data_IF_151304686099
#
_entry.id   IF_151304686099
#
_cell.length_a   1.000
_cell.length_b   1.000
_cell.length_c   1.000
_cell.angle_alpha   90.00
_cell.angle_beta   90.00
_cell.angle_gamma   90.00
#
_symmetry.space_group_name_H-M   'P 1'
#
loop_
_entity.id
_entity.type
_entity.pdbx_description
1 polymer ?
#
# COMPACT_ATOMS: atom_id res chain seq x y z
N UNK A 1 13.09 20.01 -2.89
CA UNK A 1 11.63 20.13 -2.44
C UNK A 1 11.31 20.97 -0.68
N UNK A 2 10.55 22.21 -0.78
CA UNK A 2 10.67 22.63 0.32
C UNK A 2 9.13 22.28 0.95
N UNK A 3 9.34 22.59 2.49
CA UNK A 3 8.53 22.05 3.12
C UNK A 3 7.09 22.53 3.32
N UNK A 4 6.28 22.15 1.79
CA UNK A 4 4.68 23.08 1.73
C UNK A 4 3.83 22.22 3.14
N UNK A 5 4.02 22.31 4.40
CA UNK A 5 3.15 21.25 5.42
C UNK A 5 2.39 22.70 6.40
N UNK A 6 1.13 22.19 6.38
CA UNK A 6 0.26 22.91 7.17
C UNK A 6 -0.18 22.44 8.32
N UNK A 7 0.04 23.06 9.84
CA UNK A 7 -0.09 21.79 10.50
C UNK A 7 0.39 19.93 10.58
N UNK A 8 1.37 19.99 10.05
CA UNK A 8 2.09 18.44 9.65
C UNK A 8 1.84 17.88 8.38
N UNK A 9 0.80 18.63 7.75
CA UNK A 9 -0.03 17.75 6.46
C UNK A 9 0.51 18.23 5.05
N UNK A 10 0.54 17.64 4.24
CA UNK A 10 0.91 17.85 3.01
C UNK A 10 -0.30 18.52 2.33
N UNK A 11 0.69 19.75 1.60
CA UNK A 11 -0.42 20.25 0.69
C UNK A 11 -1.40 19.15 -0.19
N UNK A 12 -1.34 18.47 -0.40
CA UNK A 12 -1.85 17.66 -0.96
C UNK A 12 -2.67 16.87 -0.05
N UNK A 13 -2.77 16.15 0.83
CA UNK A 13 -3.50 15.50 2.13
C UNK A 13 -4.81 17.06 2.24
N UNK A 14 -4.25 17.81 2.11
CA UNK A 14 -5.03 18.92 2.71
C UNK A 14 -6.30 19.00 1.41
N UNK A 15 -5.80 19.36 0.07
CA UNK A 15 -6.65 19.34 -1.25
C UNK A 15 -7.61 18.25 -1.21
N UNK A 16 -7.27 17.48 -1.03
CA UNK A 16 -7.66 15.71 -0.50
C UNK A 16 -9.23 16.29 0.26
N UNK A 17 -8.54 16.25 1.51
CA UNK A 17 -9.49 16.56 2.48
C UNK A 17 -10.51 17.69 2.21
N UNK A 18 -10.33 18.90 1.48
CA UNK A 18 -11.02 19.86 1.11
C UNK A 18 -11.81 19.25 0.18
N UNK A 19 -11.67 18.60 -1.15
CA UNK A 19 -12.73 17.90 -2.07
C UNK A 19 -13.72 17.29 -1.42
N UNK A 20 -13.04 16.34 -0.52
CA UNK A 20 -13.78 15.29 0.49
C UNK A 20 -15.04 15.99 1.11
N UNK A 21 -14.44 17.03 2.19
CA UNK A 21 -15.69 17.71 2.35
C UNK A 21 -16.48 18.17 1.59
N UNK A 22 -16.15 18.39 0.50
CA UNK A 22 -16.93 19.53 -0.66
C UNK A 22 -17.85 18.56 -1.29
N UNK A 23 -17.56 17.74 -1.61
CA UNK A 23 -18.25 15.87 -2.46
C UNK A 23 -19.00 14.99 -1.25
N UNK A 24 -18.32 15.02 -0.18
CA UNK A 24 -18.93 14.16 0.96
C UNK A 24 -19.07 12.29 0.65
N UNK A 25 -18.01 12.46 -0.41
CA UNK A 25 -17.43 11.40 -0.64
C UNK A 25 -16.31 11.33 -1.17
N UNK A 26 -15.16 10.22 -0.72
CA UNK A 26 -13.38 10.20 -0.97
C UNK A 26 -13.57 10.22 -2.71
N UNK A 27 -13.73 8.93 -3.03
CA UNK A 27 -13.77 8.26 -4.55
C UNK A 27 -14.25 9.66 -5.42
N UNK A 28 -15.30 10.19 -5.16
CA UNK A 28 -15.54 11.48 -6.05
C UNK A 28 -14.39 11.72 -6.07
N UNK A 29 -14.29 13.09 -4.77
CA UNK A 29 -13.21 13.63 -4.24
C UNK A 29 -11.88 13.35 -5.63
N UNK A 30 -11.43 12.19 -5.04
CA UNK A 30 -10.02 11.56 -6.33
C UNK A 30 -10.48 11.56 -7.24
N UNK A 31 -11.55 11.43 -8.08
CA UNK A 31 -12.29 11.63 -8.96
C UNK A 31 -12.16 13.11 -9.87
N UNK A 32 -12.20 13.60 -9.07
CA UNK A 32 -12.22 15.51 -9.68
C UNK A 32 -11.04 15.82 -9.29
N UNK A 33 -10.45 15.83 -8.77
CA UNK A 33 -8.94 15.91 -8.44
C UNK A 33 -8.35 15.50 -9.19
N UNK A 34 -8.44 14.19 -9.69
CA UNK A 34 -7.78 13.47 -10.75
C UNK A 34 -8.27 14.63 -12.44
N UNK A 35 -9.13 14.37 -12.42
CA UNK A 35 -9.66 15.98 -13.43
C UNK A 35 -9.20 17.55 -13.90
N UNK A 36 -8.72 18.07 -12.42
CA UNK A 36 -8.31 19.15 -12.17
C UNK A 36 -6.52 18.68 -12.70
N UNK A 37 -6.10 17.46 -11.92
CA UNK A 37 -4.71 17.88 -11.89
C UNK A 37 -4.24 16.93 -13.61
N UNK A 38 -5.14 16.96 -14.47
CA UNK A 38 -4.70 16.28 -16.24
C UNK A 38 -4.09 14.61 -15.67
N UNK A 39 -4.61 13.90 -15.12
CA UNK A 39 -3.65 12.79 -14.37
C UNK A 39 -4.56 12.12 -15.98
N UNK A 40 -3.54 10.89 -16.39
CA UNK A 40 -3.70 9.89 -17.41
C UNK A 40 -4.08 8.85 -16.71
N UNK A 41 -5.29 8.16 -17.01
CA UNK A 41 -6.06 6.80 -16.50
C UNK A 41 -6.60 7.02 -15.37
N UNK A 42 -6.87 6.46 -14.17
CA UNK A 42 -7.66 6.26 -13.17
C UNK A 42 -6.77 5.94 -11.80
N UNK A 43 -7.45 6.80 -10.92
CA UNK A 43 -7.20 6.64 -9.29
C UNK A 43 -8.12 6.12 -8.35
N UNK A 44 -8.12 4.83 -8.59
CA UNK A 44 -9.29 4.54 -7.85
C UNK A 44 -9.09 4.14 -6.23
N UNK A 45 -9.78 4.51 -5.21
CA UNK A 45 -9.47 4.23 -3.75
C UNK A 45 -9.79 2.64 -3.64
N UNK A 46 -9.04 1.64 -2.61
CA UNK A 46 -9.44 0.41 -2.68
C UNK A 46 -11.10 0.22 -1.75
N UNK A 47 -11.09 1.33 -1.02
CA UNK A 47 -12.50 1.71 -0.23
C UNK A 47 -12.74 2.51 -0.21
N UNK A 48 -13.92 3.26 0.07
CA UNK A 48 -14.25 4.30 0.32
C UNK A 48 -14.87 4.93 1.79
N UNK A 49 -14.53 3.89 2.76
CA UNK A 49 -14.56 3.75 3.87
C UNK A 49 -13.25 4.69 4.81
N UNK A 50 -13.98 5.16 6.05
CA UNK A 50 -12.61 5.89 6.41
C UNK A 50 -11.78 4.71 7.55
N UNK A 51 -10.82 4.00 7.47
CA UNK A 51 -10.20 3.16 7.95
C UNK A 51 -8.89 3.63 8.95
N UNK A 52 -8.04 3.05 10.00
CA UNK A 52 -7.16 2.75 10.16
C UNK A 52 -6.14 1.07 10.13
N UNK A 53 -5.00 1.81 9.30
CA UNK A 53 -4.05 0.70 9.24
C UNK A 53 -3.47 0.23 10.60
N UNK A 54 -3.45 -1.27 11.37
CA UNK A 54 -2.80 -1.81 12.03
C UNK A 54 -2.08 -3.01 11.95
N UNK A 55 -0.98 -3.15 13.22
CA UNK A 55 -0.22 -4.05 12.61
C UNK A 55 -0.08 -4.90 13.83
N UNK A 56 -0.16 -6.25 14.12
CA UNK A 56 0.28 -7.52 14.46
C UNK A 56 1.85 -7.32 14.49
N UNK A 57 2.64 -7.28 16.21
CA UNK A 57 3.84 -7.79 15.69
C UNK A 57 4.52 -8.83 16.01
N UNK A 58 5.42 -9.79 15.32
CA UNK A 58 6.02 -11.01 15.99
C UNK A 58 5.94 -11.55 17.25
N UNK A 59 5.84 -10.43 18.81
CA UNK A 59 5.58 -10.54 19.81
C UNK A 59 4.34 -10.24 20.04
N UNK A 60 3.20 -10.26 19.57
CA UNK A 60 1.95 -10.20 19.93
C UNK A 60 1.31 -8.65 20.07
N UNK A 61 2.51 -7.92 20.14
CA UNK A 61 1.64 -6.29 20.41
C UNK A 61 1.01 -5.97 19.45
N UNK A 62 0.32 -5.49 19.43
CA UNK A 62 -0.99 -4.50 18.35
C UNK A 62 -0.17 -2.93 18.63
N UNK A 63 -0.07 -2.56 17.32
CA UNK A 63 0.35 -1.23 16.88
C UNK A 63 -0.87 -0.45 16.39
N UNK A 64 -1.58 0.20 16.85
CA UNK A 64 -2.30 1.48 16.22
C UNK A 64 -1.79 2.44 15.24
N UNK A 65 -2.28 2.49 14.10
CA UNK A 65 -2.15 3.70 13.27
C UNK A 65 -0.82 3.46 12.38
N UNK A 66 -0.73 4.11 11.16
CA UNK A 66 -0.11 3.14 9.99
C UNK A 66 1.70 4.08 10.73
N UNK A 67 1.61 5.61 10.68
CA UNK A 67 2.68 6.20 11.46
C UNK A 67 3.46 5.66 12.28
N UNK A 68 3.01 4.67 13.63
CA UNK A 68 3.46 4.33 13.93
C UNK A 68 4.14 2.82 13.77
N UNK A 69 3.21 2.29 13.02
CA UNK A 69 3.96 1.19 12.88
C UNK A 69 5.76 0.97 12.82
N UNK A 70 6.27 1.92 11.67
CA UNK A 70 7.41 1.94 11.79
C UNK A 70 8.43 2.74 13.08
N UNK A 71 8.12 2.86 13.74
CA UNK A 71 8.77 3.46 14.86
C UNK A 71 9.10 2.62 15.81
N UNK A 72 7.95 1.17 15.82
CA UNK A 72 8.68 0.42 16.58
C UNK A 72 9.96 -0.33 16.49
N UNK A 73 10.29 -0.69 15.66
CA UNK A 73 11.67 -1.26 15.25
C UNK A 73 11.69 -2.84 15.29
N UNK A 74 10.28 -3.46 15.53
CA UNK A 74 10.05 -4.87 15.44
C UNK A 74 9.86 -5.04 14.46
N UNK A 75 9.56 -6.44 14.42
CA UNK A 75 8.94 -7.21 13.01
C UNK A 75 7.30 -7.78 13.00
N UNK A 76 6.97 -7.20 11.75
CA UNK A 76 5.64 -7.17 11.45
C UNK A 76 4.87 -8.61 11.39
N UNK A 77 4.34 -9.35 12.08
CA UNK A 77 3.67 -10.28 11.56
C UNK A 77 2.75 -10.14 10.71
N UNK A 78 1.44 -9.24 11.01
CA UNK A 78 0.64 -9.23 9.73
C UNK A 78 -0.23 -7.81 9.94
N UNK A 79 -0.64 -7.03 8.86
CA UNK A 79 -1.20 -6.23 9.31
C UNK A 79 -3.17 -6.21 8.91
N UNK A 80 -3.63 -5.41 9.17
CA UNK A 80 -5.35 -5.59 9.31
C UNK A 80 -5.99 -3.86 9.20
N UNK A 81 -7.04 -3.93 8.50
CA UNK A 81 -8.15 -2.89 8.99
C UNK A 81 -8.97 -2.44 10.39
N UNK A 82 -9.03 -1.57 10.20
CA UNK A 82 -10.12 -1.25 11.60
C UNK A 82 -11.15 -0.20 10.60
N UNK A 83 -12.17 -0.54 10.79
CA UNK A 83 -12.62 -1.71 10.72
C UNK A 83 -12.60 -2.63 9.37
N UNK A 84 -12.63 -3.88 10.11
CA UNK A 84 -11.98 -4.61 9.07
C UNK A 84 -13.20 -5.35 8.56
N UNK A 85 -14.61 -5.26 8.15
CA UNK A 85 -15.47 -5.55 7.09
C UNK A 85 -15.51 -4.16 6.44
N UNK A 86 -14.71 -3.72 5.96
CA UNK A 86 -15.14 -2.64 5.07
C UNK A 86 -15.32 -3.40 3.06
N UNK A 87 -16.27 -2.32 2.73
CA UNK A 87 -16.45 -2.67 1.51
C UNK A 87 -15.58 -2.22 0.52
N UNK A 88 -14.97 -3.06 -0.73
CA UNK A 88 -14.06 -2.57 -1.77
C UNK A 88 -15.03 -1.45 -2.67
N UNK A 89 -14.74 -0.96 -3.19
CA UNK A 89 -15.18 0.01 -4.24
C UNK A 89 -15.57 -0.63 -5.79
N UNK A 90 -16.60 -0.76 -6.26
CA UNK A 90 -16.69 -1.43 -6.94
C UNK A 90 -15.86 -1.44 -8.59
N UNK A 91 -15.56 -0.19 -9.00
CA UNK A 91 -14.76 0.38 -9.91
C UNK A 91 -13.20 -0.12 -9.69
N UNK A 92 -12.91 -0.99 -8.07
CA UNK A 92 -11.42 -1.19 -8.05
C UNK A 92 -11.36 -2.56 -8.71
N UNK A 93 -12.62 -3.40 -8.27
CA UNK A 93 -13.19 -4.94 -8.56
C UNK A 93 -13.08 -4.97 -9.72
N UNK A 94 -13.71 -3.79 -10.66
CA UNK A 94 -13.85 -4.17 -11.95
C UNK A 94 -12.75 -4.04 -12.84
N UNK A 95 -11.49 -3.18 -12.32
CA UNK A 95 -10.22 -2.83 -12.86
C UNK A 95 -9.26 -3.92 -12.92
N UNK A 96 -8.97 -4.78 -11.60
CA UNK A 96 -8.53 -5.96 -11.61
C UNK A 96 -9.28 -7.09 -12.38
N UNK A 97 -10.33 -7.22 -12.70
CA UNK A 97 -11.26 -8.32 -13.37
C UNK A 97 -10.83 -7.89 -14.46
N UNK A 98 -10.46 -7.19 -15.58
CA UNK A 98 -10.40 -6.10 -16.91
C UNK A 98 -8.72 -6.38 -17.24
N UNK A 99 -8.40 -6.44 -16.31
CA UNK A 99 -6.56 -5.97 -16.53
C UNK A 99 -5.94 -6.89 -16.35
N UNK A 100 -4.85 -6.80 -17.97
CA UNK A 100 -4.14 -7.64 -18.35
C UNK A 100 -2.94 -7.54 -17.77
N UNK A 101 -2.65 -7.10 -16.80
CA UNK A 101 -1.55 -7.05 -16.00
C UNK A 101 -1.92 -6.45 -14.79
N UNK A 102 -1.59 -7.12 -13.31
CA UNK A 102 -1.30 -6.29 -12.30
C UNK A 102 -0.52 -6.19 -11.48
N UNK A 103 0.03 -4.90 -11.27
CA UNK A 103 1.47 -4.49 -10.85
C UNK A 103 1.36 -4.09 -9.36
N UNK A 104 2.17 -5.13 -8.71
CA UNK A 104 1.87 -4.25 -7.06
C UNK A 104 3.52 -3.98 -6.48
N UNK A 105 3.55 -2.61 -6.39
CA UNK A 105 4.55 -1.56 -5.77
C UNK A 105 4.71 -0.69 -7.17
N UNK A 106 5.91 -0.01 -6.82
CA UNK A 106 6.76 -0.01 -5.90
C UNK A 106 6.00 0.66 -4.47
N UNK A 107 6.38 0.54 -3.26
CA UNK A 107 6.04 1.26 -2.01
C UNK A 107 6.47 0.68 -1.03
N UNK A 108 6.08 1.32 -0.07
CA UNK A 108 6.19 0.00 1.27
C UNK A 108 5.29 -0.91 1.76
N UNK A 109 6.36 -1.87 2.07
CA UNK A 109 5.52 -3.35 2.07
C UNK A 109 4.39 -3.75 2.39
N UNK A 110 4.62 -2.94 4.11
CA UNK A 110 3.39 -3.04 4.85
C UNK A 110 2.35 -2.04 4.76
N UNK A 111 2.96 -1.05 4.54
CA UNK A 111 2.09 0.59 4.52
C UNK A 111 1.22 0.58 3.54
N UNK A 112 1.84 0.62 2.28
CA UNK A 112 1.29 0.81 1.04
C UNK A 112 0.68 -0.45 0.10
N UNK A 113 1.92 -1.16 -0.01
CA UNK A 113 1.21 -2.51 -1.08
C UNK A 113 0.16 -3.64 -0.42
N UNK A 114 0.54 -3.88 1.01
CA UNK A 114 -0.42 -4.86 1.68
C UNK A 114 -1.33 -4.14 2.78
N UNK A 115 -1.77 -3.28 2.69
CA UNK A 115 -2.54 -2.23 3.14
C UNK A 115 -3.78 -2.41 2.63
N UNK A 116 -4.14 -2.58 0.86
CA UNK A 116 -4.81 -2.71 -0.16
C UNK A 116 -5.05 -3.83 -0.32
N UNK A 117 -4.65 -4.50 0.23
CA UNK A 117 -5.03 -6.12 0.28
C UNK A 117 -5.56 -7.20 1.26
N UNK A 118 -5.82 -6.02 2.45
CA UNK A 118 -6.46 -6.22 3.56
C UNK A 118 -7.91 -5.99 3.25
N UNK A 119 -8.52 -5.03 2.59
CA UNK A 119 -9.58 -4.79 1.77
C UNK A 119 -10.04 -6.53 1.33
N UNK A 120 -10.98 -7.10 1.94
CA UNK A 120 -11.33 -8.43 1.52
C UNK A 120 -11.80 -8.64 -0.09
N UNK A 121 -12.52 -7.74 -0.49
CA UNK A 121 -12.92 -7.92 -1.84
C UNK A 121 -11.32 -7.42 -3.10
N UNK A 122 -10.87 -6.70 -2.45
CA UNK A 122 -9.49 -6.52 -3.51
C UNK A 122 -8.86 -7.86 -3.69
N UNK A 123 -8.48 -8.56 -2.32
CA UNK A 123 -7.85 -10.03 -2.59
C UNK A 123 -8.69 -10.91 -3.13
N UNK A 124 -9.84 -10.95 -2.76
CA UNK A 124 -10.77 -12.22 -3.39
C UNK A 124 -10.59 -12.11 -4.78
N UNK A 125 -10.56 -10.48 -5.69
CA UNK A 125 -10.58 -10.48 -7.10
C UNK A 125 -9.25 -10.23 -7.71
N UNK A 126 -8.17 -10.55 -7.08
CA UNK A 126 -6.72 -10.84 -7.35
C UNK A 126 -6.63 -11.97 -7.30
N UNK A 127 -7.27 -12.80 -6.74
CA UNK A 127 -7.10 -14.54 -7.07
C UNK A 127 -7.82 -14.72 -8.26
N UNK A 128 -9.00 -14.83 -8.05
CA UNK A 128 -9.93 -14.54 -9.48
C UNK A 128 -9.10 -14.46 -10.63
N UNK A 129 -8.55 -13.41 -10.66
CA UNK A 129 -8.44 -12.72 -11.93
C UNK A 129 -7.10 -13.95 -12.59
N UNK A 130 -7.63 -13.82 -14.14
CA UNK A 130 -6.59 -14.32 -15.04
C UNK A 130 -5.32 -14.19 -14.91
N UNK A 131 -5.36 -12.30 -14.97
CA UNK A 131 -4.30 -11.28 -15.25
C UNK A 131 -2.73 -11.44 -14.14
N UNK A 132 -1.66 -11.83 -15.48
CA UNK A 132 -0.38 -12.12 -14.27
C UNK A 132 -0.21 -10.91 -13.54
N UNK A 133 0.49 -11.25 -12.72
CA UNK A 133 0.56 -10.32 -11.12
C UNK A 133 2.16 -10.26 -11.15
N UNK A 134 2.68 -9.13 -11.25
CA UNK A 134 3.87 -8.63 -11.10
C UNK A 134 4.27 -7.57 -9.92
N UNK A 135 5.28 -8.50 -9.29
CA UNK A 135 5.49 -7.70 -7.54
C UNK A 135 6.71 -7.00 -8.11
N UNK A 136 6.83 -5.76 -8.07
CA UNK A 136 8.07 -4.61 -8.17
C UNK A 136 8.48 -4.71 -6.22
N UNK A 137 9.50 -5.26 -6.22
CA UNK A 137 10.41 -5.36 -4.85
C UNK A 137 11.18 -4.00 -4.70
N UNK A 138 11.26 -3.52 -3.49
CA UNK A 138 11.54 -1.89 -3.04
C UNK A 138 13.43 -2.63 -3.56
N UNK A 139 14.04 -1.46 -3.95
CA UNK A 139 15.12 -1.64 -3.69
C UNK A 139 16.38 -1.34 -2.31
N UNK A 140 15.55 -1.09 -1.70
CA UNK A 140 16.38 -0.74 -0.46
C UNK A 140 15.08 -1.27 0.76
N UNK A 141 15.78 -1.87 1.58
CA UNK A 141 14.95 -2.34 2.53
C UNK A 141 14.23 -0.72 3.54
N UNK A 142 13.49 -0.76 3.95
CA UNK A 142 12.86 0.71 5.01
C UNK A 142 13.08 0.11 6.75
N UNK A 143 13.37 0.63 7.02
CA UNK A 143 13.32 1.03 8.47
C UNK A 143 12.40 0.50 8.69
N UNK A 144 12.16 -0.29 10.23
CA UNK A 144 10.55 -0.12 11.17
C UNK A 144 9.87 -1.22 10.43
N UNK A 145 10.21 -1.52 8.84
CA UNK A 145 9.14 -2.33 8.18
C UNK A 145 9.66 -3.69 7.41
N UNK A 146 10.48 -3.72 7.18
CA UNK A 146 11.64 -4.41 6.40
C UNK A 146 13.06 -4.71 6.71
N UNK A 147 13.33 -4.62 7.56
CA UNK A 147 14.22 -4.69 8.55
C UNK A 147 14.85 -6.33 7.79
N UNK A 148 16.17 -6.26 7.04
CA UNK A 148 17.18 -7.11 6.67
C UNK A 148 16.09 -7.99 5.64
N UNK A 149 14.79 -7.38 5.29
CA UNK A 149 14.27 -8.86 4.26
C UNK A 149 14.58 -8.59 2.66
N UNK A 150 15.07 -9.78 2.61
CA UNK A 150 15.21 -10.18 0.99
C UNK A 150 14.34 -10.22 0.44
N UNK A 151 13.88 -10.78 -1.18
CA UNK A 151 13.48 -10.58 -1.95
C UNK A 151 12.20 -11.77 -1.90
N UNK A 152 12.25 -12.82 -0.96
CA UNK A 152 11.54 -13.99 -0.78
C UNK A 152 11.09 -13.27 0.40
N UNK A 153 11.32 -12.96 1.78
CA UNK A 153 10.70 -12.22 2.68
C UNK A 153 9.62 -11.40 2.80
N UNK A 154 9.85 -10.66 1.38
CA UNK A 154 8.45 -9.48 1.09
C UNK A 154 7.71 -10.66 0.23
N UNK A 155 8.36 -11.50 -0.66
CA UNK A 155 6.72 -12.25 -1.08
C UNK A 155 6.28 -13.36 -0.09
N UNK A 156 6.87 -13.37 0.49
CA UNK A 156 6.45 -14.32 1.92
C UNK A 156 5.27 -13.66 2.74
N UNK A 157 5.59 -12.63 3.06
CA UNK A 157 4.62 -11.39 3.49
C UNK A 157 3.72 -10.79 2.99
N UNK A 158 3.70 -10.81 1.50
CA UNK A 158 2.57 -11.13 0.29
C UNK A 158 1.45 -12.01 0.50
N UNK A 159 2.18 -13.21 0.68
CA UNK A 159 1.63 -14.64 0.28
C UNK A 159 0.33 -14.74 1.60
N UNK A 160 1.58 -14.62 3.04
CA UNK A 160 0.76 -14.39 4.12
C UNK A 160 -0.77 -13.61 4.83
N UNK A 161 -0.09 -12.60 3.58
CA UNK A 161 -1.57 -11.92 3.60
C UNK A 161 -2.82 -12.34 3.34
N UNK A 162 -2.50 -12.53 1.88
CA UNK A 162 -3.67 -13.20 1.26
C UNK A 162 -4.05 -14.82 1.33
N UNK A 163 -3.36 -15.43 2.09
CA UNK A 163 -3.35 -16.68 2.35
C UNK A 163 -3.17 -17.87 1.27
N UNK A 164 -2.74 -17.47 0.27
CA UNK A 164 -1.77 -18.28 -0.89
C UNK A 164 -1.14 -17.44 -1.95
N UNK A 165 -0.43 -18.35 -2.27
CA UNK A 165 0.80 -17.72 -3.40
C UNK A 165 -0.06 -17.15 -4.42
N UNK A 166 0.56 -16.02 -5.17
CA UNK A 166 -0.29 -15.76 -6.19
C UNK A 166 0.78 -14.36 -6.83
N UNK A 167 1.78 -14.18 -6.69
CA UNK A 167 2.54 -13.62 -7.34
C UNK A 167 3.39 -14.13 -8.91
N UNK A 168 2.97 -14.17 -10.23
CA UNK A 168 3.75 -14.72 -11.17
C UNK A 168 5.00 -14.41 -11.78
N UNK A 169 5.33 -12.93 -11.32
CA UNK A 169 6.96 -12.12 -11.72
C UNK A 169 7.40 -11.47 -10.86
N UNK A 170 8.70 -10.95 -10.58
CA UNK A 170 9.08 -10.40 -9.21
C UNK A 170 9.93 -9.50 -10.45
N UNK A 171 10.38 -8.41 -9.55
CA UNK A 171 11.52 -7.28 -10.17
C UNK A 171 11.94 -6.57 -9.59
N UNK A 172 13.14 -7.19 -9.15
CA UNK A 172 14.47 -6.81 -8.03
C UNK A 172 15.16 -6.11 -8.44
N UNK A 173 15.94 -5.27 -7.53
CA UNK A 173 17.52 -5.43 -8.54
C UNK A 173 18.13 -5.80 -7.96
N UNK A 174 19.65 -6.09 -8.73
CA UNK A 174 20.19 -7.30 -9.01
C UNK A 174 21.67 -6.45 -8.80
N UNK A 175 21.74 -5.14 -8.42
CA UNK A 175 22.82 -4.59 -8.47
C UNK A 175 23.17 -4.65 -7.05
N UNK A 176 24.48 -3.86 -6.20
CA UNK A 176 25.20 -4.08 -5.34
C UNK A 176 25.53 -2.51 -4.83
N UNK A 177 25.11 -2.47 -4.15
CA UNK A 177 25.28 -1.00 -3.32
C UNK A 177 26.59 -0.73 -2.57
N UNK A 178 26.78 0.76 -2.83
CA UNK A 178 27.99 0.66 -2.01
C UNK A 178 28.03 1.10 -0.78
N UNK A 179 29.41 0.80 -0.03
CA UNK A 179 28.90 1.11 1.88
C UNK A 179 28.31 2.55 2.17
N UNK A 180 29.03 3.49 1.52
CA UNK A 180 28.43 4.99 1.46
C UNK A 180 27.15 5.51 0.95
N UNK A 181 26.60 4.30 0.45
CA UNK A 181 25.19 4.36 -0.05
C UNK A 181 24.20 3.62 0.51
N UNK A 182 24.49 2.57 1.05
CA UNK A 182 23.75 1.92 2.18
C UNK A 182 23.94 2.41 3.19
N UNK A 183 24.64 4.04 4.23
CA UNK A 183 24.80 4.26 4.82
C UNK A 183 23.57 5.69 5.34
N UNK A 184 23.46 5.88 3.69
CA UNK A 184 22.37 7.02 3.95
C UNK A 184 21.27 6.56 4.02
N UNK A 185 21.23 5.13 4.42
CA UNK A 185 19.40 4.58 4.41
C UNK A 185 19.16 3.58 6.24
N UNK A 186 20.39 3.39 6.59
CA UNK A 186 20.13 3.36 7.54
C UNK A 186 20.20 4.76 8.84
#
# INVERSE_FOLDING_TARGET
>A
FGENQVDGHSLGNLVIAGMTNITNDFGHAIKELSKVLNIKGQVIPSTNASVQLNAVMEDGEIVHGETNIPKTHKKIDRVFLEPSDVEPMNEAIEALEQADLIVLGPGSLYTSVISNLCVKGISEALLRTSAPKLYVSNVMTQPGETDNYDVKEHIDALTRQVGEPFIDFVICSSESYSKDVLQRYE
#
